data_IF_003102312677
#
_entry.id   IF_003102312677
#
_cell.length_a   1.000
_cell.length_b   1.000
_cell.length_c   1.000
_cell.angle_alpha   90.00
_cell.angle_beta   90.00
_cell.angle_gamma   90.00
#
_symmetry.space_group_name_H-M   'P 1'
#
loop_
_entity.id
_entity.type
_entity.pdbx_description
1 polymer ?
#
# COMPACT_ATOMS: atom_id res chain seq x y z
N UNK A 1 -54.85 -16.14 -20.23
CA UNK A 1 -54.05 -16.66 -19.06
C UNK A 1 -52.97 -15.78 -19.42
N UNK A 2 -52.54 -14.86 -18.68
CA UNK A 2 -51.50 -14.13 -18.97
C UNK A 2 -50.35 -14.97 -18.92
N UNK A 3 -48.87 -14.99 -18.80
CA UNK A 3 -47.49 -15.98 -18.74
C UNK A 3 -46.96 -14.82 -17.61
N UNK A 4 -46.62 -15.40 -16.13
CA UNK A 4 -46.07 -14.53 -15.35
C UNK A 4 -44.69 -14.67 -15.46
N UNK A 5 -44.16 -13.08 -15.39
CA UNK A 5 -43.06 -12.56 -15.80
C UNK A 5 -41.86 -13.69 -14.49
N UNK A 6 -41.14 -13.83 -15.04
CA UNK A 6 -40.12 -14.23 -13.79
C UNK A 6 -39.56 -13.18 -12.96
N UNK A 7 -40.02 -13.58 -11.54
CA UNK A 7 -38.69 -12.55 -10.62
C UNK A 7 -37.53 -12.53 -10.71
N UNK A 8 -37.31 -11.34 -11.37
CA UNK A 8 -35.48 -11.64 -10.84
C UNK A 8 -35.00 -11.54 -9.58
N UNK A 9 -34.43 -12.73 -9.17
CA UNK A 9 -34.13 -13.22 -8.11
C UNK A 9 -33.07 -11.83 -7.47
N UNK A 10 -33.39 -11.02 -6.35
CA UNK A 10 -32.84 -10.38 -5.51
C UNK A 10 -31.42 -11.02 -5.35
N UNK A 11 -30.28 -10.61 -6.23
CA UNK A 11 -28.91 -11.16 -6.40
C UNK A 11 -28.52 -9.97 -4.90
N UNK A 12 -28.48 -10.80 -3.52
CA UNK A 12 -27.53 -10.34 -2.73
C UNK A 12 -26.23 -9.47 -2.78
N UNK A 13 -25.57 -8.49 -2.83
CA UNK A 13 -23.98 -8.15 -3.20
C UNK A 13 -23.38 -9.58 -2.65
N UNK A 14 -22.28 -9.83 -3.39
CA UNK A 14 -20.89 -10.39 -2.85
C UNK A 14 -20.32 -9.89 -1.85
N UNK A 15 -19.53 -10.20 -0.98
CA UNK A 15 -18.53 -9.78 -0.09
C UNK A 15 -17.77 -8.86 -0.75
N UNK A 16 -16.93 -9.75 -1.58
CA UNK A 16 -16.60 -8.99 -3.32
C UNK A 16 -16.88 -7.65 -4.06
N UNK A 17 -18.20 -7.76 -3.82
CA UNK A 17 -18.86 -6.48 -4.49
C UNK A 17 -18.67 -5.30 -3.43
N UNK A 18 -19.07 -5.82 -1.97
CA UNK A 18 -18.97 -4.67 -1.26
C UNK A 18 -17.90 -4.38 -0.65
N UNK A 19 -16.94 -4.93 -0.71
CA UNK A 19 -15.51 -4.82 -0.95
C UNK A 19 -14.89 -3.56 -1.85
N UNK A 20 -15.45 -4.06 -3.18
CA UNK A 20 -14.84 -3.74 -4.15
C UNK A 20 -15.24 -1.63 -4.00
N UNK A 21 -16.56 -1.73 -3.78
CA UNK A 21 -17.83 -0.62 -3.52
C UNK A 21 -17.40 0.08 -2.49
N UNK A 22 -16.51 -0.20 -1.37
CA UNK A 22 -15.92 0.37 -0.38
C UNK A 22 -14.79 1.09 -0.75
N UNK A 23 -13.95 0.11 -0.82
CA UNK A 23 -12.71 0.81 -1.79
C UNK A 23 -12.64 1.88 -2.50
N UNK A 24 -14.13 1.76 -3.49
CA UNK A 24 -13.87 2.90 -4.59
C UNK A 24 -14.72 3.95 -3.80
N UNK A 25 -15.74 4.28 -2.86
CA UNK A 25 -15.98 5.28 -2.26
C UNK A 25 -15.12 5.41 -1.41
N UNK A 26 -14.50 4.89 -0.24
CA UNK A 26 -13.24 5.38 0.62
C UNK A 26 -12.15 6.17 -0.40
N UNK A 27 -11.93 5.76 -1.70
CA UNK A 27 -10.67 6.20 -2.55
C UNK A 27 -11.00 7.84 -2.93
N UNK A 28 -12.33 7.94 -3.38
CA UNK A 28 -13.18 8.90 -4.11
C UNK A 28 -13.85 10.06 -2.77
N UNK A 29 -14.09 9.80 -1.46
CA UNK A 29 -15.00 10.77 -0.75
C UNK A 29 -14.34 11.04 0.69
N UNK A 30 -13.41 9.72 0.79
CA UNK A 30 -12.47 9.59 1.96
C UNK A 30 -12.98 9.48 3.01
N UNK A 31 -12.25 8.27 4.14
CA UNK A 31 -12.54 7.32 5.03
C UNK A 31 -14.29 8.13 6.01
N UNK A 32 -13.64 9.20 6.16
CA UNK A 32 -14.76 9.42 7.58
C UNK A 32 -16.13 10.16 7.00
N UNK A 33 -16.49 10.42 5.50
CA UNK A 33 -17.72 10.75 4.69
C UNK A 33 -17.95 9.47 4.28
N UNK A 34 -17.77 8.71 4.41
CA UNK A 34 -18.23 7.07 4.00
C UNK A 34 -19.07 6.40 5.19
N UNK A 35 -19.94 5.62 5.00
CA UNK A 35 -20.71 5.10 5.97
C UNK A 35 -21.14 3.79 5.71
N UNK A 36 -21.28 2.36 6.64
CA UNK A 36 -21.67 1.18 5.81
C UNK A 36 -22.53 1.26 5.27
N UNK A 37 -23.83 2.07 5.52
CA UNK A 37 -25.15 2.20 5.01
C UNK A 37 -25.02 2.38 3.82
N UNK A 38 -24.18 3.83 3.12
CA UNK A 38 -24.00 4.06 2.03
C UNK A 38 -23.40 3.14 0.83
N UNK A 39 -22.00 2.37 1.43
CA UNK A 39 -21.42 1.14 0.88
C UNK A 39 -22.36 -0.02 0.55
N UNK A 40 -23.17 -0.15 1.33
CA UNK A 40 -24.70 -1.58 1.48
C UNK A 40 -25.32 -0.46 0.10
N UNK A 41 -25.96 0.68 -0.02
CA UNK A 41 -26.91 1.18 -0.77
C UNK A 41 -26.35 1.22 -2.26
N UNK A 42 -25.00 1.85 -2.54
CA UNK A 42 -24.33 1.64 -3.31
C UNK A 42 -23.92 0.65 -4.42
N UNK A 43 -23.50 -0.56 -3.66
CA UNK A 43 -23.59 -2.39 -3.47
C UNK A 43 -24.59 -2.35 -4.17
N UNK A 44 -26.04 -1.97 -4.39
CA UNK A 44 -27.40 -2.77 -4.02
C UNK A 44 -27.32 -3.79 -3.15
N UNK A 45 -27.36 -3.16 -1.78
CA UNK A 45 -27.65 -4.70 -0.91
C UNK A 45 -29.56 -4.20 -0.81
N UNK A 46 -30.13 -5.07 -1.28
CA UNK A 46 -31.21 -5.06 -0.48
C UNK A 46 -31.62 -4.40 1.48
N UNK A 47 -30.33 -5.09 1.92
CA UNK A 47 -30.44 -4.50 3.40
C UNK A 47 -28.98 -3.72 3.52
N UNK A 48 -29.15 -2.38 4.40
CA UNK A 48 -27.87 -2.30 5.34
C UNK A 48 -27.04 -2.79 6.11
N UNK A 49 -27.16 -4.05 6.56
CA UNK A 49 -26.90 -5.00 7.41
C UNK A 49 -25.76 -5.61 6.93
N UNK A 50 -25.73 -6.19 5.15
CA UNK A 50 -24.89 -6.75 4.32
C UNK A 50 -23.33 -6.02 5.24
N UNK A 51 -23.16 -4.93 4.85
CA UNK A 51 -21.62 -4.65 5.71
C UNK A 51 -21.26 -5.67 6.56
N UNK A 52 -21.86 -5.14 7.89
CA UNK A 52 -21.94 -5.48 9.52
C UNK A 52 -22.15 -6.32 9.27
N UNK A 53 -22.92 -7.39 8.64
CA UNK A 53 -22.58 -8.83 8.81
C UNK A 53 -21.67 -9.65 8.14
N UNK A 54 -20.75 -9.33 7.07
CA UNK A 54 -19.77 -10.00 6.66
C UNK A 54 -18.17 -9.11 7.62
N UNK A 55 -17.75 -7.81 7.57
CA UNK A 55 -17.24 -6.86 8.26
C UNK A 55 -17.32 -6.59 9.73
N UNK A 56 -18.19 -6.80 10.26
CA UNK A 56 -18.66 -6.51 11.78
C UNK A 56 -18.65 -5.35 11.87
N UNK A 57 -17.93 -4.43 11.93
CA UNK A 57 -17.70 -2.62 11.38
C UNK A 57 -17.00 -2.01 10.94
N UNK A 58 -16.41 -0.71 10.28
CA UNK A 58 -16.05 -0.17 9.42
C UNK A 58 -14.71 -0.51 9.55
N UNK A 59 -14.21 -0.23 10.61
CA UNK A 59 -12.62 -0.95 10.64
C UNK A 59 -12.47 -2.38 10.20
N UNK A 60 -13.15 -3.17 10.09
CA UNK A 60 -13.32 -4.29 9.84
C UNK A 60 -13.34 -4.62 8.26
N UNK A 61 -14.47 -3.58 7.73
CA UNK A 61 -14.49 -3.67 6.35
C UNK A 61 -12.84 -3.10 5.63
N UNK A 62 -12.89 -1.71 6.34
CA UNK A 62 -10.94 -1.17 5.81
C UNK A 62 -9.74 -2.20 6.40
N UNK A 63 -9.81 -2.85 7.11
CA UNK A 63 -8.64 -4.29 7.10
C UNK A 63 -8.75 -5.13 6.16
N UNK A 64 -10.08 -5.45 5.35
CA UNK A 64 -10.27 -6.38 4.83
C UNK A 64 -10.16 -6.00 3.05
N UNK A 65 -9.89 -4.57 2.84
CA UNK A 65 -9.48 -3.93 1.93
C UNK A 65 -7.54 -4.09 1.78
N UNK A 66 -7.74 -3.67 2.93
CA UNK A 66 -6.10 -3.61 3.35
C UNK A 66 -5.47 -5.06 3.04
N UNK A 67 -5.81 -5.77 3.70
CA UNK A 67 -5.77 -7.30 3.90
C UNK A 67 -6.06 -7.98 2.33
N UNK A 68 -7.13 -7.76 1.67
CA UNK A 68 -6.68 -8.40 0.28
C UNK A 68 -5.68 -7.96 -0.64
N UNK A 69 -5.34 -6.75 -0.52
CA UNK A 69 -3.91 -6.19 -1.46
C UNK A 69 -3.10 -6.54 -1.14
N UNK A 70 -3.18 -6.60 0.17
CA UNK A 70 -1.69 -6.94 1.03
C UNK A 70 -0.84 -8.51 1.01
N UNK A 71 -1.46 -9.23 0.28
CA UNK A 71 -0.75 -11.03 -0.12
C UNK A 71 -0.69 -10.66 -1.15
N UNK A 72 -0.92 -9.83 -2.13
CA UNK A 72 -0.65 -9.85 -3.17
C UNK A 72 1.19 -9.09 -2.99
N UNK A 73 0.85 -7.59 -2.53
CA UNK A 73 2.16 -7.01 -1.95
C UNK A 73 2.80 -7.68 -1.09
N UNK A 74 2.92 -8.95 -0.64
CA UNK A 74 3.82 -9.50 0.39
C UNK A 74 4.31 -10.40 -0.09
N UNK A 75 3.65 -11.17 -1.23
CA UNK A 75 4.35 -12.09 -2.71
C UNK A 75 6.02 -11.01 -3.26
N UNK A 76 4.98 -10.00 -3.54
CA UNK A 76 6.07 -9.69 -4.58
C UNK A 76 7.21 -8.75 -3.91
N UNK A 77 7.15 -8.67 -2.73
CA UNK A 77 7.74 -8.08 -1.38
C UNK A 77 9.22 -9.20 -1.16
N UNK A 78 8.15 -10.21 -0.73
CA UNK A 78 9.38 -11.27 -0.42
C UNK A 78 9.89 -11.96 -1.45
N UNK A 79 9.91 -11.94 -2.77
CA UNK A 79 10.28 -12.18 -3.50
C UNK A 79 11.55 -11.14 -4.27
N UNK A 80 11.24 -9.80 -4.37
CA UNK A 80 12.20 -9.06 -4.16
C UNK A 80 13.24 -9.01 -3.52
N UNK A 81 12.99 -9.04 -2.12
CA UNK A 81 13.88 -9.82 -0.56
C UNK A 81 14.63 -10.32 -0.37
N UNK A 82 14.28 -11.59 -1.49
CA UNK A 82 14.84 -12.56 -1.46
C UNK A 82 16.57 -12.78 -2.59
N UNK A 83 15.88 -11.87 -3.55
CA UNK A 83 16.88 -11.14 -4.68
C UNK A 83 17.88 -10.10 -3.45
N UNK A 84 17.31 -9.84 -3.36
CA UNK A 84 18.33 -8.52 -2.37
C UNK A 84 19.13 -9.14 -1.42
N UNK A 85 18.63 -10.29 -1.09
CA UNK A 85 19.86 -11.46 -0.07
C UNK A 85 20.31 -12.25 -0.76
N UNK A 86 20.04 -13.01 -1.71
CA UNK A 86 20.90 -13.42 -2.88
C UNK A 86 21.60 -12.69 -3.55
N UNK A 87 21.81 -11.49 -3.86
CA UNK A 87 22.85 -10.48 -3.97
C UNK A 87 24.16 -10.23 -3.24
N UNK A 88 23.58 -10.12 -2.35
CA UNK A 88 24.26 -10.17 -1.06
C UNK A 88 25.24 -10.90 -0.82
N UNK A 89 24.33 -12.04 -0.54
CA UNK A 89 25.48 -12.97 -0.12
C UNK A 89 26.37 -13.69 -1.02
N UNK A 90 26.02 -13.50 -2.65
CA UNK A 90 27.04 -13.85 -3.60
C UNK A 90 28.32 -12.53 -3.78
N UNK A 91 28.19 -11.81 -3.41
CA UNK A 91 29.35 -10.90 -3.10
C UNK A 91 30.14 -11.24 -2.15
N UNK A 92 29.97 -11.49 -0.69
CA UNK A 92 30.48 -11.74 0.41
C UNK A 92 31.38 -13.17 0.09
N UNK A 93 31.04 -14.09 -0.53
CA UNK A 93 31.65 -15.45 -1.36
C UNK A 93 32.84 -15.33 -2.46
N UNK A 94 32.11 -14.12 -3.84
CA UNK A 94 33.03 -13.33 -4.10
C UNK A 94 34.33 -12.72 -4.10
N UNK A 95 34.79 -12.70 -2.97
CA UNK A 95 36.19 -11.77 -2.34
C UNK A 95 36.02 -10.43 -2.86
N UNK A 96 35.19 -9.81 -3.82
CA UNK A 96 35.30 -8.60 -4.34
C UNK A 96 34.59 -7.58 -3.19
N UNK A 97 35.42 -7.42 -1.99
CA UNK A 97 35.25 -6.56 -1.05
C UNK A 97 34.97 -7.10 0.06
N UNK A 98 34.56 -6.82 1.68
CA UNK A 98 33.52 -6.98 2.03
C UNK A 98 32.86 -5.98 1.70
N UNK A 99 31.61 -6.23 0.73
CA UNK A 99 30.32 -5.57 0.01
C UNK A 99 29.48 -5.53 1.31
N UNK A 100 29.57 -4.58 1.71
CA UNK A 100 28.05 -3.96 2.73
C UNK A 100 26.98 -4.21 2.24
N UNK A 101 26.08 -4.82 2.17
CA UNK A 101 24.68 -4.39 2.21
C UNK A 101 24.04 -3.66 1.61
N UNK A 102 23.85 -3.34 0.21
CA UNK A 102 23.70 -1.95 0.13
C UNK A 102 22.27 -1.57 0.45
N UNK A 103 22.08 -0.40 1.39
CA UNK A 103 20.55 0.00 1.84
C UNK A 103 19.66 0.18 0.69
N UNK A 104 19.87 0.40 -0.44
CA UNK A 104 19.09 0.70 -1.70
C UNK A 104 18.17 -0.23 -2.24
N UNK A 105 19.10 -1.57 -1.91
CA UNK A 105 18.38 -2.79 -2.26
C UNK A 105 17.19 -2.97 -1.42
N UNK A 106 17.48 -2.77 -0.36
CA UNK A 106 16.02 -2.83 0.48
C UNK A 106 14.87 -1.87 0.68
N UNK A 107 15.63 -0.43 0.34
CA UNK A 107 14.79 0.37 -0.04
C UNK A 107 14.44 0.45 -0.73
N UNK A 108 14.73 -0.47 -2.28
CA UNK A 108 13.70 -0.64 -3.41
C UNK A 108 12.54 -2.10 -2.93
N UNK A 109 12.62 -2.49 -2.01
CA UNK A 109 11.92 -3.78 -1.13
C UNK A 109 10.46 -2.87 -0.97
N UNK A 110 10.90 -2.14 0.00
CA UNK A 110 9.64 -0.86 0.03
C UNK A 110 8.81 -0.10 -0.85
N UNK A 111 9.29 0.56 -1.74
CA UNK A 111 9.37 1.34 -3.03
C UNK A 111 8.14 0.12 -4.17
N UNK A 112 9.17 -0.44 -4.82
CA UNK A 112 8.45 -1.14 -5.85
C UNK A 112 7.39 -2.23 -5.75
N UNK A 113 7.43 -2.98 -4.58
CA UNK A 113 6.42 -3.55 -4.88
C UNK A 113 4.84 -3.49 -5.05
N UNK A 114 4.99 -2.30 -4.66
CA UNK A 114 3.29 -1.12 -4.59
C UNK A 114 3.47 -0.68 -6.38
N UNK A 115 4.30 0.00 -6.88
CA UNK A 115 4.06 0.38 -8.52
C UNK A 115 3.75 -0.60 -9.15
N UNK A 116 5.32 -1.96 -8.93
CA UNK A 116 4.42 -3.22 -9.68
C UNK A 116 3.19 -3.81 -9.63
N UNK A 117 2.47 -3.70 -8.46
CA UNK A 117 1.65 -4.16 -8.05
C UNK A 117 0.23 -3.30 -8.91
N UNK A 118 0.79 -1.81 -8.71
CA UNK A 118 -0.97 -1.05 -9.21
C UNK A 118 -0.43 -1.01 -10.69
N UNK A 119 0.39 -1.42 -11.48
CA UNK A 119 0.49 -1.60 -12.78
C UNK A 119 0.18 -2.93 -13.27
N UNK A 120 0.09 -3.73 -12.31
CA UNK A 120 -0.66 -5.35 -12.54
C UNK A 120 -1.99 -5.70 -12.25
N UNK A 121 -2.80 -4.84 -11.39
CA UNK A 121 -4.45 -4.64 -11.32
C UNK A 121 -4.54 -3.70 -12.78
N UNK A 122 -4.10 -2.78 -13.48
CA UNK A 122 -4.49 -2.03 -14.41
C UNK A 122 -5.25 -1.07 -14.57
N UNK A 123 -5.68 0.21 -15.24
CA UNK A 123 -6.62 1.06 -14.75
C UNK A 123 -7.94 0.10 -14.76
N UNK A 124 -9.39 0.78 -14.07
CA UNK A 124 -9.11 1.73 -13.02
C UNK A 124 -8.65 0.98 -12.15
N UNK A 125 -7.86 1.78 -11.15
CA UNK A 125 -7.31 1.54 -9.64
C UNK A 125 -7.94 2.56 -8.50
N UNK A 126 -8.24 1.86 -7.62
CA UNK A 126 -8.33 2.81 -6.19
C UNK A 126 -7.88 2.51 -4.97
N UNK A 127 -6.94 1.74 -5.15
CA UNK A 127 -6.50 1.76 -3.91
C UNK A 127 -5.02 2.44 -3.42
N UNK A 128 -4.61 2.98 -4.43
CA UNK A 128 -3.40 4.17 -3.70
C UNK A 128 -4.20 5.06 -3.09
N UNK A 129 -5.09 5.69 -3.96
CA UNK A 129 -5.67 6.99 -3.44
C UNK A 129 -6.40 6.46 -2.12
N UNK A 130 -6.99 5.29 -1.72
CA UNK A 130 -7.53 4.67 -0.58
C UNK A 130 -6.57 4.43 0.42
N UNK A 131 -5.36 4.06 -0.18
CA UNK A 131 -4.28 3.65 0.84
C UNK A 131 -4.01 5.41 1.58
N UNK A 132 -3.60 6.18 0.79
CA UNK A 132 -3.83 7.53 1.27
C UNK A 132 -4.62 7.94 2.50
N UNK A 133 -5.80 8.10 1.59
CA UNK A 133 -6.62 8.31 2.74
C UNK A 133 -7.00 7.30 4.31
N UNK A 134 -6.73 6.26 3.94
CA UNK A 134 -6.37 4.98 5.27
C UNK A 134 -5.22 5.67 6.10
N UNK A 135 -4.50 5.70 5.41
CA UNK A 135 -2.86 6.44 5.75
C UNK A 135 -2.94 7.77 7.14
N UNK A 136 -4.07 8.77 6.21
CA UNK A 136 -4.61 10.06 7.29
C UNK A 136 -5.15 9.80 7.85
N UNK A 137 -6.40 8.86 7.81
CA UNK A 137 -7.62 9.00 8.86
C UNK A 137 -7.40 9.07 9.99
N UNK A 138 -7.26 9.52 11.00
CA UNK A 138 -7.08 9.36 12.83
C UNK A 138 -7.93 8.47 13.44
N UNK A 139 -8.81 8.06 12.83
CA UNK A 139 -9.53 6.73 13.44
C UNK A 139 -9.04 5.18 12.68
N UNK A 140 -8.48 5.29 11.56
CA UNK A 140 -8.02 4.04 11.52
C UNK A 140 -6.51 4.09 11.02
N UNK A 141 -5.37 5.20 10.94
CA UNK A 141 -4.09 5.32 10.51
C UNK A 141 -3.43 4.32 11.99
N UNK A 142 -3.67 4.19 12.79
CA UNK A 142 -3.28 3.29 13.71
C UNK A 142 -3.14 1.38 13.75
N UNK A 143 -4.24 1.36 13.17
CA UNK A 143 -4.54 -0.21 12.84
C UNK A 143 -4.31 -0.43 11.68
N UNK A 144 -4.17 0.39 10.72
CA UNK A 144 -3.28 0.27 9.67
C UNK A 144 -1.76 0.02 9.73
N UNK A 145 -1.32 0.88 10.42
CA UNK A 145 0.46 1.18 10.45
C UNK A 145 0.43 -0.40 11.20
N UNK A 146 -0.09 -0.88 12.39
CA UNK A 146 -0.05 -2.40 13.00
C UNK A 146 -0.16 -3.06 12.30
N UNK A 147 -1.38 -3.33 11.06
CA UNK A 147 -1.23 -4.50 10.38
C UNK A 147 -0.29 -4.89 9.41
N UNK A 148 0.37 -2.87 8.32
CA UNK A 148 1.74 -3.53 7.84
C UNK A 148 2.86 -3.48 8.64
N UNK A 149 3.02 -3.29 9.57
CA UNK A 149 4.15 -3.74 10.44
C UNK A 149 4.26 -5.40 11.06
N UNK A 150 3.27 -6.05 10.97
CA UNK A 150 2.99 -7.23 10.96
C UNK A 150 3.55 -8.20 9.90
N UNK A 151 3.46 -7.45 8.88
CA UNK A 151 4.37 -8.36 7.41
C UNK A 151 5.58 -9.00 7.75
N UNK A 152 5.95 -10.02 7.41
CA UNK A 152 7.35 -10.43 7.51
C UNK A 152 8.30 -10.09 6.95
N UNK A 153 8.15 -9.74 5.42
CA UNK A 153 9.33 -9.09 4.68
C UNK A 153 9.05 -7.54 5.28
N UNK A 154 8.39 -6.97 5.46
CA UNK A 154 8.19 -6.01 5.92
C UNK A 154 9.39 -5.28 7.46
N UNK A 155 8.84 -6.29 8.11
CA UNK A 155 9.92 -6.84 9.61
C UNK A 155 11.36 -7.18 9.18
N UNK A 156 11.61 -7.52 8.10
CA UNK A 156 12.75 -8.20 7.67
C UNK A 156 13.62 -7.41 6.88
N UNK A 157 12.95 -6.36 6.13
CA UNK A 157 13.83 -5.45 5.74
C UNK A 157 14.03 -4.00 6.85
N UNK A 158 12.89 -4.09 7.23
CA UNK A 158 13.43 -2.81 8.15
C UNK A 158 14.44 -3.44 9.39
N UNK A 159 14.66 -4.53 9.64
CA UNK A 159 16.07 -5.47 10.13
C UNK A 159 17.18 -4.90 9.72
N UNK A 160 17.30 -5.26 8.77
CA UNK A 160 18.57 -4.88 7.63
C UNK A 160 18.62 -3.54 7.21
N UNK A 161 17.76 -2.79 7.07
CA UNK A 161 17.71 -1.50 6.98
C UNK A 161 18.61 -0.59 8.41
N UNK A 162 17.84 -1.36 9.74
CA UNK A 162 18.68 -0.57 10.91
C UNK A 162 19.66 -1.22 11.07
N UNK A 163 19.95 -2.64 10.92
CA UNK A 163 21.65 -3.25 11.08
C UNK A 163 22.59 -2.28 9.82
N UNK A 164 22.37 -1.45 9.23
CA UNK A 164 23.08 -0.97 8.03
C UNK A 164 23.18 0.89 8.85
N UNK A 165 22.67 1.14 9.29
CA UNK A 165 22.89 2.62 10.29
C UNK A 165 23.70 2.18 11.28
N UNK A 166 23.88 3.87 12.04
CA UNK A 166 24.51 3.79 13.10
C UNK A 166 23.54 3.77 13.94
N UNK A 167 23.66 3.06 15.20
CA UNK A 167 22.88 3.12 16.15
C UNK A 167 22.13 3.89 17.07
N UNK A 168 23.00 5.25 16.86
CA UNK A 168 22.90 6.90 17.19
C UNK A 168 21.56 7.02 16.20
N UNK A 169 21.57 6.89 15.10
CA UNK A 169 20.19 7.07 14.35
C UNK A 169 19.05 6.07 14.14
N UNK A 170 19.11 5.45 14.62
CA UNK A 170 17.73 4.42 14.63
C UNK A 170 16.76 5.25 15.43
N UNK A 171 16.66 6.47 16.28
CA UNK A 171 15.41 7.08 16.11
C UNK A 171 15.62 7.75 15.10
N UNK A 172 15.98 8.42 14.48
CA UNK A 172 15.87 9.62 12.89
C UNK A 172 15.44 8.57 11.87
N UNK A 173 15.84 7.55 12.00
CA UNK A 173 15.86 6.41 10.93
C UNK A 173 14.16 5.69 11.08
N UNK A 174 13.28 6.07 12.42
CA UNK A 174 12.11 5.67 13.02
C UNK A 174 11.34 6.78 12.71
N UNK A 175 11.87 8.20 12.71
CA UNK A 175 10.89 9.18 12.34
C UNK A 175 10.65 9.36 10.59
N UNK A 176 11.67 8.94 9.98
CA UNK A 176 11.59 8.83 8.59
C UNK A 176 11.14 7.80 7.86
N UNK A 177 10.82 6.93 8.55
CA UNK A 177 10.32 5.55 8.19
C UNK A 177 8.85 5.76 7.92
N UNK A 178 8.18 6.64 8.70
CA UNK A 178 6.62 7.28 8.90
C UNK A 178 6.32 8.45 8.02
N UNK A 179 7.77 9.24 7.64
CA UNK A 179 7.91 9.96 5.98
C UNK A 179 7.46 9.30 4.73
N UNK A 180 8.44 8.28 4.75
CA UNK A 180 8.90 7.78 3.55
C UNK A 180 7.51 6.71 3.32
N UNK A 181 5.98 6.56 4.05
CA UNK A 181 5.04 5.63 3.98
C UNK A 181 4.39 6.49 3.37
N UNK A 182 4.31 8.03 3.85
CA UNK A 182 3.32 9.23 3.29
C UNK A 182 3.37 9.16 1.69
N UNK A 183 5.08 9.55 1.65
CA UNK A 183 5.72 10.08 0.41
C UNK A 183 5.47 8.89 -0.73
N UNK A 184 5.77 7.43 -0.45
CA UNK A 184 5.08 6.56 -1.40
C UNK A 184 3.59 6.40 -1.70
N UNK A 185 2.92 6.63 -0.53
CA UNK A 185 1.12 6.47 -0.94
C UNK A 185 0.84 7.62 -1.53
N UNK A 186 1.54 9.08 -1.39
CA UNK A 186 1.01 10.27 -1.67
C UNK A 186 1.09 10.15 -3.16
N UNK A 187 2.56 9.76 -3.65
CA UNK A 187 2.80 10.11 -5.32
C UNK A 187 2.28 8.87 -6.03
N UNK A 188 2.06 7.25 -5.14
CA UNK A 188 1.47 6.84 -6.16
C UNK A 188 -0.35 6.86 -6.31
N UNK A 189 -0.99 7.71 -5.22
CA UNK A 189 -2.30 8.00 -5.34
C UNK A 189 -2.85 9.61 -6.43
N UNK A 190 -1.21 10.27 -6.56
CA UNK A 190 -1.33 11.14 -7.61
C UNK A 190 -1.46 10.89 -8.93
N UNK A 191 -0.28 9.80 -9.09
CA UNK A 191 -0.04 9.25 -9.85
C UNK A 191 -1.66 8.44 -10.62
N UNK A 192 -2.12 7.43 -9.63
CA UNK A 192 -3.53 6.88 -10.33
C UNK A 192 -4.79 7.90 -10.44
N UNK A 193 -4.75 8.87 -9.72
CA UNK A 193 -5.50 10.18 -10.44
C UNK A 193 -5.22 10.75 -11.37
N UNK A 194 -4.18 11.31 -11.80
CA UNK A 194 -3.98 11.23 -13.17
C UNK A 194 -4.48 10.24 -13.99
N UNK A 195 -4.13 8.88 -13.75
CA UNK A 195 -4.50 8.26 -15.35
C UNK A 195 -6.05 7.73 -14.88
N UNK A 196 -6.51 7.95 -14.06
CA UNK A 196 -8.30 8.04 -13.81
C UNK A 196 -8.94 9.07 -14.79
N UNK A 197 -8.54 11.04 -14.61
CA UNK A 197 -8.37 11.82 -15.55
C UNK A 197 -8.36 11.36 -16.68
N UNK A 198 -7.55 10.55 -17.59
CA UNK A 198 -7.28 10.52 -18.94
C UNK A 198 -6.18 11.31 -19.16
N UNK A 199 -5.60 11.32 -18.44
CA UNK A 199 -4.53 13.06 -18.70
C UNK A 199 -2.97 12.03 -19.36
N UNK A 200 -3.28 12.31 -21.19
CA UNK A 200 -2.04 11.99 -21.89
C UNK A 200 -0.79 12.10 -21.28
N UNK A 201 -0.27 10.44 -21.53
CA UNK A 201 0.56 9.77 -20.96
C UNK A 201 1.74 9.45 -21.99
N UNK A 202 1.54 9.97 -23.14
CA UNK A 202 2.48 9.31 -24.30
C UNK A 202 4.21 9.83 -24.34
N UNK A 203 3.93 10.91 -23.50
CA UNK A 203 5.50 11.20 -22.83
C UNK A 203 5.93 11.11 -21.67
N UNK A 204 4.68 10.85 -20.53
CA UNK A 204 5.15 10.64 -19.52
C UNK A 204 5.36 9.23 -18.64
N UNK A 205 6.29 8.64 -18.93
CA UNK A 205 6.48 7.15 -18.08
C UNK A 205 5.22 6.94 -17.19
N UNK A 206 5.46 5.19 -17.15
CA UNK A 206 4.56 4.26 -16.30
C UNK A 206 4.91 4.43 -14.78
N UNK A 207 4.15 3.33 -14.27
CA UNK A 207 4.08 3.03 -12.92
C UNK A 207 5.92 2.66 -12.43
N UNK A 208 6.30 1.86 -13.22
CA UNK A 208 8.08 1.09 -13.35
C UNK A 208 8.71 3.08 -12.97
N UNK A 209 8.62 3.92 -13.78
CA UNK A 209 9.44 5.48 -13.75
C UNK A 209 8.85 5.60 -12.36
N UNK A 210 7.80 5.75 -11.88
CA UNK A 210 7.04 5.97 -10.89
C UNK A 210 7.62 5.46 -9.79
N UNK A 211 7.68 4.16 -10.03
CA UNK A 211 8.62 3.46 -8.62
C UNK A 211 10.26 3.95 -8.69
N UNK A 212 10.86 4.06 -9.49
CA UNK A 212 12.63 4.36 -9.91
C UNK A 212 12.69 6.25 -9.34
N UNK A 213 11.63 6.76 -9.58
CA UNK A 213 11.54 8.28 -9.02
C UNK A 213 11.69 8.03 -7.75
N UNK A 214 10.18 7.41 -7.50
CA UNK A 214 10.69 7.45 -5.82
C UNK A 214 11.24 6.61 -4.96
N UNK A 215 11.87 5.40 -5.36
CA UNK A 215 13.23 5.05 -4.90
C UNK A 215 14.07 5.70 -4.45
N UNK A 216 14.97 6.83 -5.82
CA UNK A 216 16.05 7.72 -5.60
C UNK A 216 15.38 8.72 -4.55
N UNK A 217 14.00 9.14 -4.25
CA UNK A 217 13.41 9.98 -3.62
C UNK A 217 13.53 9.65 -1.89
N UNK A 218 13.11 8.19 -1.93
CA UNK A 218 12.85 7.81 -0.59
C UNK A 218 14.58 7.26 -0.32
N UNK A 219 15.66 6.93 -0.89
CA UNK A 219 16.91 6.67 -0.70
C UNK A 219 17.54 8.16 0.12
N UNK A 220 17.39 8.83 -0.92
CA UNK A 220 17.78 10.46 -0.48
C UNK A 220 17.14 10.67 1.29
N UNK A 221 15.63 10.81 1.51
CA UNK A 221 15.12 10.86 2.91
C UNK A 221 15.72 9.75 3.88
N UNK A 222 15.75 8.60 3.35
CA UNK A 222 16.14 7.39 4.28
C UNK A 222 17.65 8.06 4.97
N UNK A 223 18.60 7.67 3.98
CA UNK A 223 20.41 7.85 4.20
C UNK A 223 20.87 9.14 3.74
N UNK A 224 20.00 10.34 4.22
CA UNK A 224 20.15 11.78 4.37
C UNK A 224 21.12 11.67 5.88
N UNK A 225 22.56 12.32 5.63
CA UNK A 225 23.18 12.85 7.04
C UNK A 225 22.58 13.36 8.05
N UNK A 226 22.79 12.48 9.45
CA UNK A 226 22.42 13.11 10.49
C UNK A 226 22.67 14.39 11.32
N UNK A 227 22.52 15.69 10.68
CA UNK A 227 23.19 16.82 10.54
C UNK A 227 22.85 17.31 12.54
N UNK A 228 21.96 16.70 13.47
CA UNK A 228 21.28 17.22 14.56
C UNK A 228 21.25 15.90 15.38
N UNK A 229 22.08 15.32 15.95
CA UNK A 229 21.46 14.10 16.85
C UNK A 229 19.98 14.52 17.90
N UNK A 230 18.97 13.65 18.23
CA UNK A 230 17.81 13.74 19.01
C UNK A 230 19.10 13.86 20.50
N UNK A 231 18.64 14.87 21.27
CA UNK A 231 19.18 15.45 22.35
C UNK A 231 20.54 15.89 22.62
N UNK A 232 20.60 16.40 21.48
CA UNK A 232 21.97 17.48 21.26
C UNK A 232 21.46 18.95 22.32
#
# INVERSE_FOLDING_TARGET
MQPRKPAAGIRLPTPEMLLHTAECLFAEHGIATVSNRRVAEVAGAANNSAVLYHYRNKTGLLLAIVRKHNTELEEIRGRMLAEAEGKAAGKAESGAGAGSDDPRDYIACLVLPLTEYLRRLGPPTWYARFSLQAMTDPSFAGELTRELAASPSHQRIWARLTALVDSADHEVLRHRSRLVMLVIVHACANFERELADGKDRTTGGGWDDVGHFLLDAVAGLLLAPVTRPPGS
#
